data_IF_259199302884
#
_entry.id   IF_259199302884
#
_cell.length_a   1.000
_cell.length_b   1.000
_cell.length_c   1.000
_cell.angle_alpha   90.00
_cell.angle_beta   90.00
_cell.angle_gamma   90.00
#
_symmetry.space_group_name_H-M   'P 1'
#
loop_
_entity.id
_entity.type
_entity.pdbx_description
1 polymer ?
#
# COMPACT_ATOMS: atom_id res chain seq x y z
N UNK A 1 -0.74 -7.75 19.99
CA UNK A 1 -0.47 -5.87 19.81
C UNK A 1 0.05 -5.90 17.99
N UNK A 2 0.38 -4.93 17.72
CA UNK A 2 0.93 -4.68 16.33
C UNK A 2 2.27 -4.25 16.27
N UNK A 3 2.79 -4.34 15.69
CA UNK A 3 4.34 -4.28 15.80
C UNK A 3 4.73 -2.69 15.59
N UNK A 4 6.40 -2.54 15.38
CA UNK A 4 6.21 -1.08 14.98
C UNK A 4 6.04 -0.44 13.22
N UNK A 5 5.48 -1.07 12.76
CA UNK A 5 5.17 -0.96 11.38
C UNK A 5 3.68 -1.50 10.78
N UNK A 6 3.03 -1.71 12.58
CA UNK A 6 1.35 -1.44 12.56
C UNK A 6 1.29 -2.91 11.06
N UNK A 7 1.49 -4.13 10.92
CA UNK A 7 1.24 -4.82 9.68
C UNK A 7 0.67 -5.31 10.39
N UNK A 8 -0.79 -5.95 9.86
CA UNK A 8 -1.76 -7.20 10.56
C UNK A 8 -1.71 -8.36 10.13
N UNK A 9 -0.79 -8.82 9.08
CA UNK A 9 -0.91 -9.91 9.14
C UNK A 9 0.63 -9.72 8.00
N UNK A 10 1.03 -11.08 7.90
CA UNK A 10 2.01 -11.80 6.87
C UNK A 10 3.68 -10.84 7.29
N UNK A 11 4.27 -11.33 8.41
CA UNK A 11 5.63 -10.88 7.98
C UNK A 11 6.10 -12.08 7.66
N UNK A 12 7.60 -11.55 6.66
CA UNK A 12 8.24 -12.20 6.31
C UNK A 12 9.54 -12.91 7.47
N UNK A 13 9.70 -13.90 7.82
CA UNK A 13 10.35 -14.67 8.84
C UNK A 13 11.57 -15.54 7.94
N UNK A 14 12.19 -14.66 7.70
CA UNK A 14 13.89 -15.01 6.67
C UNK A 14 14.77 -15.44 8.11
N UNK A 15 15.87 -16.20 7.83
CA UNK A 15 17.06 -16.50 8.73
C UNK A 15 17.44 -15.33 8.99
N UNK A 16 17.60 -15.06 10.27
CA UNK A 16 18.01 -13.66 10.99
C UNK A 16 17.22 -12.63 11.43
N UNK A 17 15.66 -13.46 11.01
CA UNK A 17 14.61 -12.54 11.36
C UNK A 17 13.99 -12.69 12.81
N UNK A 18 14.78 -12.35 14.11
CA UNK A 18 14.82 -12.53 15.51
C UNK A 18 13.25 -11.88 15.54
N UNK A 19 12.79 -10.93 15.51
CA UNK A 19 11.86 -9.60 15.65
C UNK A 19 10.78 -9.80 14.93
N UNK A 20 9.75 -9.40 15.53
CA UNK A 20 8.55 -8.97 14.66
C UNK A 20 9.00 -7.57 13.96
N UNK A 21 9.64 -6.77 14.40
CA UNK A 21 9.73 -5.85 13.25
C UNK A 21 10.93 -5.98 12.35
N UNK A 22 10.87 -6.78 12.04
CA UNK A 22 12.48 -7.51 10.84
C UNK A 22 11.66 -8.27 10.16
N UNK A 23 10.64 -8.89 10.44
CA UNK A 23 9.78 -9.81 9.22
C UNK A 23 8.70 -8.81 8.92
N UNK A 24 8.04 -7.84 9.80
CA UNK A 24 7.11 -6.96 9.06
C UNK A 24 8.38 -5.91 8.00
N UNK A 25 9.46 -5.15 8.27
CA UNK A 25 10.31 -4.78 7.47
C UNK A 25 10.19 -5.75 6.20
N UNK A 26 11.02 -7.03 6.16
CA UNK A 26 11.21 -8.08 5.11
C UNK A 26 10.06 -8.41 4.68
N UNK A 27 9.01 -8.44 5.28
CA UNK A 27 7.39 -8.16 4.26
C UNK A 27 7.25 -6.85 3.36
N UNK A 28 7.19 -5.77 3.89
CA UNK A 28 7.43 -4.14 3.02
C UNK A 28 8.33 -4.74 2.21
N UNK A 29 9.74 -4.50 2.42
CA UNK A 29 10.77 -4.31 1.44
C UNK A 29 10.29 -5.52 -0.07
N UNK A 30 9.92 -6.50 0.51
CA UNK A 30 9.69 -7.62 -0.47
C UNK A 30 8.38 -7.61 -1.18
N UNK A 31 7.69 -6.45 -1.10
CA UNK A 31 6.56 -5.72 -1.80
C UNK A 31 6.57 -4.92 -2.53
N UNK A 32 7.95 -4.34 -1.98
CA UNK A 32 8.05 -3.26 -2.91
C UNK A 32 9.06 -3.48 -4.01
N UNK A 33 9.88 -4.58 -3.60
CA UNK A 33 10.51 -5.45 -4.91
C UNK A 33 9.46 -5.73 -5.84
N UNK A 34 8.53 -6.59 -5.57
CA UNK A 34 7.95 -7.70 -6.28
C UNK A 34 6.97 -6.37 -6.70
N UNK A 35 6.19 -4.88 -6.37
CA UNK A 35 5.88 -4.12 -7.37
C UNK A 35 6.74 -3.36 -7.94
N UNK A 36 8.09 -3.37 -8.16
CA UNK A 36 9.24 -2.95 -8.81
C UNK A 36 9.11 -1.23 -8.70
N UNK A 37 8.86 -0.34 -7.40
CA UNK A 37 8.55 0.48 -6.98
C UNK A 37 10.18 0.92 -6.71
N UNK A 38 10.22 2.54 -7.70
CA UNK A 38 11.43 2.97 -7.67
C UNK A 38 11.04 4.10 -7.06
N UNK A 39 12.44 4.91 -7.10
CA UNK A 39 12.11 6.88 -6.59
C UNK A 39 11.56 7.35 -7.83
N UNK A 40 10.91 8.36 -7.71
CA UNK A 40 10.71 9.21 -8.78
C UNK A 40 9.14 8.44 -9.36
N UNK A 41 8.54 7.78 -9.01
CA UNK A 41 7.13 7.35 -9.39
C UNK A 41 5.65 8.00 -8.65
N UNK A 42 4.95 8.16 -9.64
CA UNK A 42 3.14 8.40 -9.09
C UNK A 42 3.29 6.94 -8.32
N UNK A 43 2.94 6.72 -7.04
CA UNK A 43 2.09 5.56 -6.39
C UNK A 43 0.76 5.62 -6.11
N UNK A 44 -0.09 4.79 -6.22
CA UNK A 44 -1.14 5.23 -5.96
C UNK A 44 -1.26 3.27 -4.60
N UNK A 45 -1.99 3.32 -3.75
CA UNK A 45 -2.01 2.56 -2.87
C UNK A 45 -3.37 2.07 -2.59
N UNK A 46 -4.44 0.94 -2.86
CA UNK A 46 -5.45 0.64 -2.49
C UNK A 46 -5.57 0.13 -1.20
N UNK A 47 -6.53 0.33 -0.08
CA UNK A 47 -6.69 -0.02 0.99
C UNK A 47 -5.63 -0.22 1.74
N UNK A 48 -5.06 1.75 2.22
CA UNK A 48 -3.46 1.62 3.37
C UNK A 48 -3.74 0.78 4.22
N UNK A 49 -4.92 0.40 4.92
CA UNK A 49 -5.63 0.28 6.43
C UNK A 49 -4.44 1.13 7.34
N UNK A 50 -3.65 0.86 8.23
CA UNK A 50 -2.98 2.03 9.20
C UNK A 50 -1.77 2.71 8.89
N UNK A 51 -1.47 2.52 7.03
CA UNK A 51 -0.54 3.39 6.46
C UNK A 51 1.12 2.20 6.58
N UNK A 52 1.29 1.11 6.85
CA UNK A 52 2.17 0.32 6.98
C UNK A 52 3.08 0.10 5.83
N UNK A 53 2.45 -0.07 4.63
CA UNK A 53 3.15 0.13 3.77
C UNK A 53 3.09 1.44 3.22
N UNK A 54 2.43 2.31 2.92
CA UNK A 54 2.61 4.12 2.64
C UNK A 54 3.51 4.75 3.52
N UNK A 55 3.47 4.76 4.58
CA UNK A 55 4.83 5.38 5.33
C UNK A 55 6.29 4.48 4.81
N UNK A 56 5.98 3.43 4.86
CA UNK A 56 7.27 2.53 4.39
C UNK A 56 7.55 3.30 3.14
N UNK A 57 6.73 3.25 1.99
CA UNK A 57 7.42 3.64 0.74
C UNK A 57 7.50 4.82 1.02
N UNK A 58 6.46 6.06 1.52
CA UNK A 58 6.98 7.14 1.84
C UNK A 58 8.43 7.73 2.09
N UNK A 59 9.12 7.18 2.79
CA UNK A 59 10.15 7.06 3.68
C UNK A 59 11.31 6.02 2.86
N UNK A 60 10.94 5.24 1.90
CA UNK A 60 12.03 4.65 0.93
C UNK A 60 12.11 5.14 0.09
N UNK A 61 11.27 6.02 -0.60
CA UNK A 61 11.21 6.77 -2.12
C UNK A 61 10.64 8.02 -1.70
N UNK A 62 11.66 8.60 -1.17
CA UNK A 62 11.27 10.41 -0.99
C UNK A 62 11.04 10.85 -2.16
N UNK A 63 11.63 10.99 -3.82
CA UNK A 63 11.66 11.36 -4.65
C UNK A 63 10.01 10.89 -5.40
N UNK A 64 9.16 9.76 -4.71
CA UNK A 64 8.08 9.22 -5.23
C UNK A 64 6.91 10.09 -4.32
N UNK A 65 5.78 10.34 -5.69
CA UNK A 65 4.62 10.75 -4.77
C UNK A 65 3.48 9.48 -4.69
N UNK A 66 3.29 9.59 -3.27
CA UNK A 66 2.26 8.23 -2.92
C UNK A 66 0.87 9.01 -2.57
N UNK A 67 0.15 8.03 -3.12
CA UNK A 67 -1.35 8.21 -3.04
C UNK A 67 -1.70 6.80 -2.51
N UNK A 68 -2.47 7.19 -0.87
CA UNK A 68 -2.80 5.84 0.14
C UNK A 68 -4.55 6.52 -0.13
N UNK A 69 -5.41 5.31 -0.34
CA UNK A 69 -6.77 5.44 -0.31
C UNK A 69 -7.36 4.15 1.05
N UNK A 70 -8.19 4.94 1.93
CA UNK A 70 -8.52 4.16 2.77
C UNK A 70 -9.92 4.98 2.96
N UNK A 71 -10.93 3.83 3.12
CA UNK A 71 -12.45 4.19 3.70
C UNK A 71 -12.67 4.74 5.02
N UNK A 72 -11.32 4.93 5.85
CA UNK A 72 -12.07 5.58 7.07
C UNK A 72 -11.14 6.92 7.11
N UNK A 73 -11.74 7.60 7.97
CA UNK A 73 -11.27 9.18 8.28
C UNK A 73 -10.53 9.38 9.49
N UNK A 74 -10.46 8.01 10.66
CA UNK A 74 -9.88 8.05 11.43
C UNK A 74 -8.26 7.36 11.06
N UNK A 75 -8.25 6.55 10.12
CA UNK A 75 -6.76 6.03 9.53
C UNK A 75 -6.33 6.85 8.85
N UNK A 76 -6.62 7.97 7.99
CA UNK A 76 -6.20 9.29 7.70
C UNK A 76 -5.41 9.54 8.45
N UNK A 77 -6.51 10.04 9.45
CA UNK A 77 -5.91 11.08 10.10
C UNK A 77 -4.70 10.45 11.04
N UNK A 78 -4.89 9.70 11.29
CA UNK A 78 -3.38 8.80 12.32
C UNK A 78 -2.45 8.93 10.99
N UNK A 79 -2.21 8.00 9.65
CA UNK A 79 -1.54 8.12 9.00
C UNK A 79 -0.73 9.51 8.88
N UNK A 80 -1.48 10.27 8.29
CA UNK A 80 -0.67 12.09 8.23
C UNK A 80 0.09 12.18 9.16
N UNK A 81 -0.49 12.10 10.57
CA UNK A 81 0.29 12.48 11.87
C UNK A 81 1.38 11.86 12.12
N UNK A 82 1.87 10.64 11.24
CA UNK A 82 3.20 9.90 11.71
C UNK A 82 4.03 10.08 10.36
N UNK A 83 3.29 10.46 8.98
CA UNK A 83 4.02 11.31 8.01
C UNK A 83 4.51 12.38 8.56
N UNK A 84 4.14 13.51 9.26
CA UNK A 84 4.13 14.45 9.27
C UNK A 84 5.51 14.52 10.58
N UNK A 85 5.38 13.73 11.75
CA UNK A 85 6.09 13.23 12.69
C UNK A 85 7.21 13.03 11.97
N UNK A 86 7.43 12.17 10.78
CA UNK A 86 9.02 11.65 10.01
C UNK A 86 8.92 11.87 8.95
N UNK A 87 8.74 14.00 8.70
CA UNK A 87 8.82 14.45 7.67
C UNK A 87 8.82 13.96 6.19
N UNK A 88 7.52 13.10 6.24
CA UNK A 88 7.27 12.49 4.80
C UNK A 88 6.62 13.47 4.06
N UNK A 89 7.10 14.72 3.66
CA UNK A 89 6.19 15.23 2.47
C UNK A 89 5.30 14.98 1.32
N UNK A 90 5.72 13.58 1.15
CA UNK A 90 5.63 12.70 -0.66
C UNK A 90 4.26 11.79 -0.18
N UNK A 91 3.37 12.31 1.20
CA UNK A 91 2.75 11.29 1.38
C UNK A 91 1.41 11.80 1.33
N UNK A 92 0.31 11.39 0.76
CA UNK A 92 -1.14 11.94 0.40
C UNK A 92 -2.40 10.56 0.86
N UNK A 93 -3.15 10.55 1.85
CA UNK A 93 -3.94 9.69 1.82
C UNK A 93 -5.56 10.28 1.86
N UNK A 94 -6.39 9.67 0.90
CA UNK A 94 -7.59 10.30 0.42
C UNK A 94 -8.34 9.10 1.18
N UNK A 95 -9.69 9.78 1.85
CA UNK A 95 -10.81 9.10 2.66
C UNK A 95 -11.29 8.66 1.13
N UNK A 96 -11.79 7.78 0.94
CA UNK A 96 -12.82 7.00 0.04
C UNK A 96 -13.06 5.85 -0.11
N UNK A 97 -14.12 5.48 -0.81
CA UNK A 97 -14.51 3.75 -1.11
C UNK A 97 -14.00 3.42 -2.24
N UNK A 98 -13.12 2.75 -2.54
CA UNK A 98 -12.49 1.99 -3.54
C UNK A 98 -13.71 1.69 -4.87
N UNK A 99 -14.71 1.34 -4.21
CA UNK A 99 -15.75 0.87 -5.39
C UNK A 99 -16.09 1.89 -6.00
N UNK A 100 -15.86 3.51 -5.67
CA UNK A 100 -16.84 4.70 -6.47
C UNK A 100 -15.54 5.71 -6.91
N UNK A 101 -14.33 5.39 -6.33
CA UNK A 101 -12.95 5.78 -5.72
C UNK A 101 -12.90 6.60 -7.41
N UNK A 102 -12.54 7.88 -8.05
CA UNK A 102 -11.97 8.13 -9.14
C UNK A 102 -10.91 9.14 -9.10
N UNK A 103 -9.30 8.54 -9.54
CA UNK A 103 -8.18 9.61 -9.51
C UNK A 103 -8.31 10.83 -10.84
N UNK A 104 -7.66 12.07 -9.77
CA UNK A 104 -7.60 12.83 -11.15
C UNK A 104 -6.29 12.80 -11.70
N UNK A 105 -5.47 11.91 -11.50
CA UNK A 105 -4.18 11.64 -12.15
C UNK A 105 -4.01 9.84 -12.54
N UNK A 106 -2.68 9.61 -13.34
CA UNK A 106 -2.27 8.15 -13.60
C UNK A 106 -1.24 8.30 -13.01
N UNK A 107 -1.06 6.80 -12.59
CA UNK A 107 -0.12 6.21 -11.67
C UNK A 107 1.13 5.62 -12.82
N UNK A 108 2.18 5.23 -12.25
CA UNK A 108 3.41 4.57 -12.11
C UNK A 108 3.59 3.15 -11.30
N UNK A 109 2.45 3.17 -10.72
CA UNK A 109 2.32 1.73 -9.81
C UNK A 109 1.12 2.00 -9.46
N UNK A 110 0.30 0.79 -9.04
CA UNK A 110 -1.47 0.45 -8.14
C UNK A 110 -0.66 -0.59 -7.35
N UNK A 111 -0.88 -0.06 -6.06
CA UNK A 111 -0.19 -1.32 -5.15
C UNK A 111 -1.49 -1.68 -4.19
N UNK A 112 -1.68 -3.01 -3.86
CA UNK A 112 -2.82 -3.29 -3.08
C UNK A 112 -2.41 -4.18 -2.34
N UNK A 113 -2.25 -4.40 -0.97
CA UNK A 113 -1.99 -5.70 0.03
C UNK A 113 -3.35 -5.81 0.93
N UNK A 114 -3.77 -7.07 0.69
CA UNK A 114 -4.84 -7.24 1.63
C UNK A 114 -6.02 -6.57 1.85
N UNK A 115 -6.40 -6.42 0.69
CA UNK A 115 -7.95 -5.59 0.10
C UNK A 115 -8.40 -5.93 -0.89
N UNK A 116 -7.85 -6.86 -1.95
CA UNK A 116 -8.87 -7.74 -3.39
C UNK A 116 -9.20 -8.58 -2.37
N UNK A 117 -9.54 -9.46 -1.52
CA UNK A 117 -10.12 -10.52 -0.58
C UNK A 117 -11.36 -9.90 -0.40
N UNK A 118 -11.61 -8.61 0.08
CA UNK A 118 -12.72 -7.89 0.45
C UNK A 118 -13.72 -7.00 -0.99
N UNK A 119 -13.02 -7.19 -1.91
CA UNK A 119 -13.85 -6.66 -3.23
C UNK A 119 -14.88 -7.90 -3.96
N UNK A 120 -15.92 -7.79 -4.26
CA UNK A 120 -16.74 -9.08 -4.83
C UNK A 120 -16.57 -8.59 -6.64
N UNK A 121 -16.38 -7.55 -7.14
CA UNK A 121 -16.14 -7.88 -8.19
C UNK A 121 -14.87 -6.93 -8.87
N UNK A 122 -14.03 -8.07 -8.65
CA UNK A 122 -12.40 -8.00 -9.14
C UNK A 122 -12.16 -7.41 -10.58
N UNK A 123 -13.13 -7.93 -11.30
CA UNK A 123 -13.11 -7.85 -12.91
C UNK A 123 -13.46 -6.09 -12.88
N UNK A 124 -14.39 -5.65 -12.21
CA UNK A 124 -14.92 -4.01 -12.98
C UNK A 124 -13.57 -3.52 -11.72
N UNK A 125 -13.08 -3.27 -10.68
CA UNK A 125 -11.87 -2.98 -9.88
C UNK A 125 -10.34 -3.27 -10.64
N UNK A 126 -10.24 -4.61 -11.55
CA UNK A 126 -9.26 -4.38 -12.26
C UNK A 126 -9.20 -3.22 -13.49
N UNK A 127 -10.37 -3.27 -14.55
CA UNK A 127 -10.15 -2.76 -15.42
C UNK A 127 -10.47 -1.11 -15.37
N UNK A 128 -10.92 -0.80 -13.68
CA UNK A 128 -10.33 0.92 -13.47
C UNK A 128 -9.11 0.78 -12.92
N UNK A 129 -8.61 0.00 -12.60
CA UNK A 129 -7.21 0.15 -12.14
C UNK A 129 -6.33 0.47 -13.66
N UNK A 130 -6.84 -0.29 -14.54
CA UNK A 130 -5.90 -0.11 -15.59
C UNK A 130 -5.90 1.05 -16.45
N UNK A 131 -7.25 1.83 -16.25
CA UNK A 131 -7.85 2.83 -16.92
C UNK A 131 -6.71 4.14 -16.24
N UNK A 132 -6.29 3.48 -14.47
CA UNK A 132 -5.43 4.78 -13.66
C UNK A 132 -4.25 4.84 -14.41
N UNK A 133 -4.06 3.36 -14.45
CA UNK A 133 -2.45 3.09 -14.94
C UNK A 133 -1.65 4.22 -15.89
N UNK A 134 -0.42 4.56 -15.80
CA UNK A 134 0.25 4.93 -17.34
C UNK A 134 0.23 3.87 -18.16
N UNK A 135 0.75 3.97 -19.16
CA UNK A 135 1.29 3.49 -20.60
C UNK A 135 2.74 2.75 -19.59
N UNK A 136 2.89 1.07 -19.60
CA UNK A 136 3.82 0.51 -18.85
C UNK A 136 3.65 0.75 -17.47
N UNK A 137 2.82 0.88 -17.17
CA UNK A 137 2.45 1.20 -15.78
C UNK A 137 2.21 -0.01 -15.44
N UNK A 138 1.79 -0.76 -14.00
CA UNK A 138 1.96 -2.36 -12.87
C UNK A 138 1.04 -1.91 -12.19
N UNK A 139 -0.38 -2.91 -11.72
CA UNK A 139 -0.71 -3.19 -10.72
C UNK A 139 0.08 -4.47 -10.56
N UNK A 140 0.46 -4.48 -8.51
CA UNK A 140 1.05 -5.05 -7.69
C UNK A 140 -0.52 -5.48 -6.78
N UNK A 141 -0.84 -6.95 -6.04
CA UNK A 141 -1.77 -7.59 -5.52
C UNK A 141 -1.04 -8.52 -4.87
N UNK A 142 -1.47 -8.00 -3.19
CA UNK A 142 -1.21 -9.17 -2.16
C UNK A 142 -1.88 -9.39 -1.48
N UNK A 143 -2.61 -11.39 -1.85
CA UNK A 143 -3.82 -10.94 -0.69
C UNK A 143 -3.62 -12.61 0.14
N UNK A 144 -4.46 -12.29 0.76
CA UNK A 144 -4.35 -13.59 1.93
C UNK A 144 -5.49 -14.72 1.58
N UNK A 145 -5.07 -15.64 0.86
CA UNK A 145 -6.25 -17.06 1.34
C UNK A 145 -6.30 -17.79 1.95
N UNK A 146 -7.41 -18.81 2.55
CA UNK A 146 -7.56 -19.69 3.34
C UNK A 146 -8.07 -20.84 2.08
N UNK A 147 -7.33 -21.68 1.80
CA UNK A 147 -7.26 -22.36 0.94
C UNK A 147 -6.98 -23.55 1.80
N UNK A 148 -8.53 -24.49 1.94
CA UNK A 148 -8.95 -25.59 2.73
C UNK A 148 -8.37 -26.69 1.59
N UNK A 149 -7.22 -27.30 1.47
CA UNK A 149 -7.37 -28.13 0.47
C UNK A 149 -7.40 -29.71 1.16
#
# INVERSE_FOLDING_TARGET
MLGPHLKYSSGLWQAGCEILADAEAAMLALSCERAQLADGQDILELGCGWGSLTLWMGARYPGSRITAVSNSATQKEWIMARAAERGLDNVRVITADVTVFQPEQTFDRVVSVEMFEHMRNHRELTRRVHDWLKPGGKLFVHILSLIHI
#
